data_IF_863946707032
#
_entry.id   IF_863946707032
#
_cell.length_a   1.000
_cell.length_b   1.000
_cell.length_c   1.000
_cell.angle_alpha   90.00
_cell.angle_beta   90.00
_cell.angle_gamma   90.00
#
_symmetry.space_group_name_H-M   'P 1'
#
loop_
_entity.id
_entity.type
_entity.pdbx_description
1 polymer ?
#
# COMPACT_ATOMS: atom_id res chain seq x y z
N UNK A 1 28.03 -1.22 -14.28
CA UNK A 1 26.30 -1.88 -15.01
C UNK A 1 26.14 -3.14 -15.50
N UNK A 2 26.05 -4.21 -15.46
CA UNK A 2 25.57 -5.03 -16.12
C UNK A 2 24.68 -4.51 -17.10
N UNK A 3 24.90 -4.92 -18.62
CA UNK A 3 23.82 -4.65 -19.58
C UNK A 3 23.01 -5.42 -19.35
N UNK A 4 22.00 -5.01 -19.59
CA UNK A 4 20.40 -6.22 -19.68
C UNK A 4 20.32 -6.24 -20.64
N UNK A 5 20.82 -7.87 -21.13
CA UNK A 5 20.18 -8.56 -22.85
C UNK A 5 18.58 -8.39 -22.91
N UNK A 6 18.99 -8.64 -24.34
CA UNK A 6 17.48 -8.55 -25.51
C UNK A 6 16.47 -9.89 -25.02
N UNK A 7 17.36 -10.93 -24.41
CA UNK A 7 16.61 -12.05 -24.18
C UNK A 7 16.30 -11.51 -22.60
N UNK A 8 16.58 -11.41 -21.77
CA UNK A 8 16.57 -10.80 -20.35
C UNK A 8 14.89 -10.05 -20.19
N UNK A 9 15.14 -9.11 -21.47
CA UNK A 9 14.18 -8.27 -21.37
C UNK A 9 12.72 -9.12 -21.86
N UNK A 10 13.01 -9.67 -23.11
CA UNK A 10 11.53 -10.85 -23.17
C UNK A 10 10.88 -11.61 -22.27
N UNK A 11 11.82 -12.13 -21.67
CA UNK A 11 11.68 -13.24 -20.39
C UNK A 11 11.04 -12.72 -19.34
N UNK A 12 11.36 -10.80 -19.07
CA UNK A 12 10.90 -10.19 -18.21
C UNK A 12 9.56 -10.30 -18.26
N UNK A 13 9.20 -9.67 -20.00
CA UNK A 13 7.83 -9.48 -20.84
C UNK A 13 7.04 -10.35 -20.49
N UNK A 14 7.04 -11.54 -20.74
CA UNK A 14 6.23 -12.40 -20.79
C UNK A 14 6.46 -12.92 -19.27
N UNK A 15 6.90 -12.78 -18.32
CA UNK A 15 6.74 -13.07 -16.96
C UNK A 15 5.66 -12.31 -16.09
N UNK A 16 5.88 -10.84 -16.63
CA UNK A 16 4.87 -9.88 -16.63
C UNK A 16 3.49 -9.90 -17.13
N UNK A 17 3.33 -10.86 -18.03
CA UNK A 17 2.05 -10.75 -18.89
C UNK A 17 1.67 -11.77 -18.12
N UNK A 18 2.24 -12.95 -17.98
CA UNK A 18 1.50 -14.56 -16.82
C UNK A 18 0.81 -13.99 -15.47
N UNK A 19 1.33 -12.81 -14.96
CA UNK A 19 1.37 -12.27 -13.62
C UNK A 19 0.28 -11.35 -13.82
N UNK A 20 0.05 -10.41 -14.78
CA UNK A 20 -1.11 -9.96 -15.24
C UNK A 20 -2.36 -10.64 -15.63
N UNK A 21 -2.29 -11.52 -16.23
CA UNK A 21 -3.28 -12.84 -16.61
C UNK A 21 -3.46 -13.33 -15.36
N UNK A 22 -2.87 -13.85 -14.39
CA UNK A 22 -3.22 -14.74 -13.34
C UNK A 22 -3.77 -13.63 -12.60
N UNK A 23 -3.80 -12.45 -12.58
CA UNK A 23 -4.53 -11.00 -11.58
C UNK A 23 -5.54 -10.65 -12.01
N UNK A 24 -5.76 -10.94 -12.75
CA UNK A 24 -7.16 -10.25 -14.09
C UNK A 24 -8.36 -10.59 -12.50
N UNK A 25 -8.42 -11.65 -12.27
CA UNK A 25 -9.78 -12.45 -11.06
C UNK A 25 -9.72 -11.35 -10.07
N UNK A 26 -8.71 -10.82 -9.06
CA UNK A 26 -8.25 -9.99 -8.55
C UNK A 26 -8.58 -8.53 -8.55
N UNK A 27 -8.25 -7.93 -10.23
CA UNK A 27 -8.23 -6.42 -10.49
C UNK A 27 -9.99 -6.44 -10.63
N UNK A 28 -10.70 -7.89 -10.94
CA UNK A 28 -12.51 -7.29 -10.91
C UNK A 28 -12.87 -7.52 -9.30
N UNK A 29 -12.07 -7.98 -8.52
CA UNK A 29 -12.68 -8.17 -7.22
C UNK A 29 -12.74 -6.49 -6.25
N UNK A 30 -11.50 -6.11 -6.74
CA UNK A 30 -10.72 -5.11 -6.29
C UNK A 30 -11.83 -3.79 -6.93
N UNK A 31 -11.91 -4.04 -7.90
CA UNK A 31 -13.23 -2.86 -8.50
C UNK A 31 -14.41 -3.08 -7.78
N UNK A 32 -14.92 -4.87 -7.81
CA UNK A 32 -16.05 -4.86 -7.24
C UNK A 32 -16.05 -4.67 -5.72
N UNK A 33 -14.85 -4.56 -4.98
CA UNK A 33 -14.71 -3.75 -3.24
C UNK A 33 -15.03 -2.31 -3.38
N UNK A 34 -14.53 -2.07 -4.22
CA UNK A 34 -14.70 -0.69 -4.19
C UNK A 34 -15.80 0.10 -4.26
N UNK A 35 -16.70 -0.57 -5.41
CA UNK A 35 -18.33 -0.27 -5.34
C UNK A 35 -18.79 -0.52 -3.87
N UNK A 36 -18.71 -1.95 -3.41
CA UNK A 36 -19.16 -1.79 -1.47
C UNK A 36 -18.54 -1.06 -0.81
N UNK A 37 -17.12 -0.19 -1.01
CA UNK A 37 -17.15 0.36 0.12
C UNK A 37 -17.24 1.83 -0.08
N UNK A 38 -18.10 2.24 -1.68
CA UNK A 38 -18.53 3.80 -2.02
C UNK A 38 -20.18 3.53 -1.56
N UNK A 39 -20.67 2.24 -1.08
CA UNK A 39 -22.18 2.32 -1.03
C UNK A 39 -22.93 2.30 -1.96
N UNK A 40 -22.51 1.75 -3.34
CA UNK A 40 -22.76 1.58 -4.22
C UNK A 40 -22.93 0.20 -4.57
N UNK A 41 -24.12 -0.23 -3.74
CA UNK A 41 -24.21 -1.83 -3.97
C UNK A 41 -25.07 -2.56 -4.99
N UNK A 42 -25.77 -1.57 -5.60
CA UNK A 42 -27.03 -1.99 -6.93
C UNK A 42 -26.40 -1.44 -7.67
N UNK A 43 -25.03 -1.56 -8.09
CA UNK A 43 -24.57 -1.00 -9.57
C UNK A 43 -24.39 -2.56 -10.12
N UNK A 44 -23.97 -3.65 -9.52
CA UNK A 44 -23.73 -4.93 -10.01
C UNK A 44 -25.15 -5.73 -10.10
N UNK A 45 -25.95 -5.38 -9.43
CA UNK A 45 -27.64 -6.42 -9.57
C UNK A 45 -28.53 -5.34 -10.65
N UNK A 46 -27.98 -4.09 -11.40
CA UNK A 46 -28.59 -4.13 -12.45
C UNK A 46 -29.78 -3.49 -12.31
N UNK A 47 -29.99 -2.29 -12.06
CA UNK A 47 -31.58 -1.50 -12.19
C UNK A 47 -31.80 -1.00 -13.08
N UNK A 48 -33.11 -1.26 -13.77
CA UNK A 48 -33.60 -0.81 -15.21
C UNK A 48 -34.12 0.83 -14.33
N UNK A 49 -33.42 1.36 -15.73
CA UNK A 49 -33.50 3.28 -15.33
C UNK A 49 -34.91 3.58 -15.20
N UNK A 50 -35.90 3.21 -15.21
CA UNK A 50 -37.07 3.12 -14.96
C UNK A 50 -37.84 2.78 -13.67
N UNK A 51 -36.89 1.87 -12.88
CA UNK A 51 -37.16 1.42 -11.95
C UNK A 51 -37.30 2.42 -10.54
N UNK A 52 -38.70 2.54 -9.73
CA UNK A 52 -39.25 3.79 -8.87
C UNK A 52 -38.82 3.18 -7.46
N UNK A 53 -38.05 2.10 -7.33
CA UNK A 53 -37.84 0.97 -6.17
C UNK A 53 -36.90 1.65 -5.19
N UNK A 54 -37.08 1.65 -4.02
CA UNK A 54 -36.39 2.14 -2.96
C UNK A 54 -34.98 1.46 -3.20
N UNK A 55 -33.66 1.96 -3.06
CA UNK A 55 -32.57 1.26 -3.22
C UNK A 55 -31.70 1.67 -1.76
N UNK A 56 -32.22 0.99 -0.87
CA UNK A 56 -31.66 1.83 0.57
C UNK A 56 -30.15 0.84 0.40
N UNK A 57 -28.85 1.52 0.94
CA UNK A 57 -27.63 1.18 1.75
C UNK A 57 -27.17 0.97 3.33
N UNK A 58 -26.85 0.33 3.28
CA UNK A 58 -26.23 0.10 4.26
C UNK A 58 -24.64 0.68 4.56
N UNK A 59 -24.11 0.98 5.89
CA UNK A 59 -22.41 1.58 5.87
C UNK A 59 -22.19 0.35 6.58
N UNK A 60 -22.24 -0.81 7.08
CA UNK A 60 -21.81 -1.74 7.98
C UNK A 60 -20.28 -1.59 7.74
N UNK A 61 -20.27 -2.21 5.95
CA UNK A 61 -19.06 -2.29 5.57
C UNK A 61 -17.70 -1.17 5.99
N UNK A 62 -18.09 0.16 5.74
CA UNK A 62 -17.26 1.26 5.91
C UNK A 62 -17.76 1.43 7.42
N UNK A 63 -18.21 1.16 8.26
CA UNK A 63 -17.99 1.34 9.99
C UNK A 63 -17.05 0.05 10.42
N UNK A 64 -16.81 -0.96 9.82
CA UNK A 64 -16.32 -2.06 10.14
C UNK A 64 -14.55 -1.73 9.91
N UNK A 65 -14.46 -1.04 8.29
CA UNK A 65 -13.40 -1.01 8.39
C UNK A 65 -12.73 0.40 8.98
N UNK A 66 -13.34 1.33 9.27
CA UNK A 66 -13.05 2.69 9.66
C UNK A 66 -12.71 2.44 11.25
N UNK A 67 -13.20 1.38 12.03
CA UNK A 67 -12.62 1.06 13.18
C UNK A 67 -11.36 -0.01 13.17
N UNK A 68 -11.26 -0.58 12.33
CA UNK A 68 -10.15 -1.14 12.42
C UNK A 68 -9.02 -0.53 11.59
N UNK A 69 -9.07 0.52 10.45
CA UNK A 69 -8.45 1.52 10.51
C UNK A 69 -7.47 2.02 11.35
N UNK A 70 -8.36 3.00 12.40
CA UNK A 70 -8.37 3.29 13.79
C UNK A 70 -7.47 2.65 14.27
N UNK A 71 -7.61 1.26 14.82
CA UNK A 71 -7.25 0.34 15.52
C UNK A 71 -5.57 0.01 15.07
N UNK A 72 -5.16 0.10 13.77
CA UNK A 72 -3.97 0.55 13.69
C UNK A 72 -3.72 1.60 13.63
N UNK A 73 -4.05 2.64 13.44
CA UNK A 73 -3.60 4.28 13.48
C UNK A 73 -3.22 4.53 15.27
N UNK A 74 -3.10 3.76 15.56
CA UNK A 74 -3.49 3.95 17.31
C UNK A 74 -2.07 2.75 18.00
N UNK A 75 -1.65 1.98 16.95
CA UNK A 75 -0.23 1.51 17.26
C UNK A 75 0.64 1.67 15.61
N UNK A 76 0.85 2.63 15.61
CA UNK A 76 1.67 2.60 14.05
C UNK A 76 3.39 2.06 14.95
N UNK A 77 3.63 1.21 14.37
CA UNK A 77 5.51 0.97 14.62
C UNK A 77 6.69 1.38 14.35
N UNK A 78 6.96 1.88 15.32
CA UNK A 78 8.61 2.31 15.32
C UNK A 78 9.75 1.59 14.80
N UNK A 79 10.39 2.04 13.77
CA UNK A 79 12.29 0.94 13.78
C UNK A 79 12.78 1.21 14.95
N UNK A 80 13.76 -0.30 15.08
CA UNK A 80 14.21 -0.46 16.50
C UNK A 80 15.69 -0.80 15.39
N UNK A 81 16.28 -0.46 15.60
CA UNK A 81 17.87 -0.93 15.24
C UNK A 81 18.22 -2.05 16.51
N UNK A 82 18.49 -3.01 16.13
CA UNK A 82 19.54 -3.93 17.57
C UNK A 82 20.63 -4.30 17.34
N UNK A 83 22.01 -4.43 17.82
CA UNK A 83 23.14 -4.69 17.42
C UNK A 83 23.37 -6.20 17.09
N UNK A 84 24.31 -6.38 16.31
CA UNK A 84 24.41 -7.98 16.41
C UNK A 84 25.67 -8.30 17.36
N UNK A 85 26.61 -7.36 17.25
CA UNK A 85 27.70 -7.43 18.15
C UNK A 85 27.90 -6.08 19.28
N UNK A 86 28.80 -6.78 19.89
CA UNK A 86 29.25 -5.61 21.02
C UNK A 86 29.98 -4.22 20.12
N UNK A 87 30.77 -4.92 19.11
CA UNK A 87 31.05 -3.23 18.00
C UNK A 87 29.83 -2.49 17.46
N UNK A 88 28.75 -3.00 17.18
CA UNK A 88 27.55 -2.51 16.82
C UNK A 88 26.52 -1.59 17.16
N UNK A 89 27.01 -1.52 19.19
CA UNK A 89 26.21 -0.99 19.68
C UNK A 89 25.70 0.64 19.39
N UNK A 90 26.88 1.63 19.73
CA UNK A 90 26.77 2.81 19.40
C UNK A 90 26.13 3.23 18.23
N UNK A 91 26.51 2.40 16.85
CA UNK A 91 26.20 2.73 15.27
C UNK A 91 24.37 2.45 15.33
N UNK A 92 24.04 1.08 16.33
CA UNK A 92 22.90 0.75 16.72
C UNK A 92 21.64 1.63 17.10
N UNK A 93 22.09 2.49 18.71
CA UNK A 93 21.81 3.34 19.23
C UNK A 93 21.72 4.57 17.95
N UNK A 94 22.86 5.25 17.28
CA UNK A 94 22.62 6.51 16.23
C UNK A 94 21.85 5.86 15.16
N UNK A 95 21.83 4.92 14.60
CA UNK A 95 20.46 4.60 13.42
C UNK A 95 19.03 4.92 14.21
N UNK A 96 18.97 4.12 15.22
CA UNK A 96 17.38 4.08 16.03
C UNK A 96 17.11 5.22 16.51
N UNK A 97 18.09 6.58 16.94
CA UNK A 97 17.36 8.09 16.79
C UNK A 97 17.57 8.48 15.36
N UNK A 98 18.28 7.80 14.16
CA UNK A 98 17.88 8.96 12.69
C UNK A 98 16.72 8.09 12.00
N UNK A 99 16.67 7.17 12.01
CA UNK A 99 15.54 6.49 11.49
C UNK A 99 14.01 7.35 11.49
N UNK A 100 13.95 7.65 12.97
CA UNK A 100 12.21 8.32 13.13
C UNK A 100 12.30 9.12 12.15
N UNK A 101 13.62 10.07 12.42
CA UNK A 101 12.91 11.67 11.71
C UNK A 101 13.21 11.40 10.15
N UNK A 102 14.20 9.96 9.67
CA UNK A 102 13.95 9.73 8.45
C UNK A 102 12.20 9.25 8.13
N UNK A 103 11.98 8.60 8.41
CA UNK A 103 10.22 8.24 8.27
C UNK A 103 9.52 9.54 8.28
N UNK A 104 9.87 10.52 9.49
CA UNK A 104 8.58 11.62 9.67
C UNK A 104 8.77 12.04 8.23
N UNK A 105 10.32 12.51 8.06
CA UNK A 105 10.30 13.13 6.56
C UNK A 105 9.68 13.17 5.63
N UNK A 106 9.61 11.59 5.28
CA UNK A 106 9.26 11.11 4.34
C UNK A 106 7.48 11.22 4.34
N UNK A 107 6.84 11.64 5.53
CA UNK A 107 5.54 11.60 5.49
C UNK A 107 4.67 9.69 6.22
N UNK A 108 5.46 9.12 6.74
CA UNK A 108 5.53 7.68 6.66
C UNK A 108 4.18 7.74 7.47
N UNK A 109 3.45 8.33 8.42
CA UNK A 109 2.62 8.12 9.11
C UNK A 109 1.47 8.07 8.19
N UNK A 110 1.33 9.08 6.87
CA UNK A 110 0.44 9.18 6.11
C UNK A 110 0.44 7.87 5.09
N UNK A 111 1.78 7.51 4.99
CA UNK A 111 2.06 6.47 3.83
C UNK A 111 1.05 5.35 4.62
N UNK A 112 1.48 5.33 6.20
CA UNK A 112 0.99 3.60 6.79
C UNK A 112 -0.29 4.14 6.65
N UNK A 113 -1.15 4.96 6.65
CA UNK A 113 -2.74 5.17 6.77
C UNK A 113 -3.33 4.73 5.58
N UNK A 114 -2.51 5.30 4.45
CA UNK A 114 -3.23 5.01 3.08
C UNK A 114 -2.80 3.42 2.69
N UNK A 115 -1.51 2.90 2.81
CA UNK A 115 -1.58 1.77 2.96
C UNK A 115 -1.95 1.09 3.66
N UNK A 116 -3.00 0.75 5.24
CA UNK A 116 -3.74 0.48 5.46
C UNK A 116 -5.32 0.31 5.29
N UNK A 117 -6.20 1.26 4.44
CA UNK A 117 -6.87 1.54 3.73
C UNK A 117 -7.04 0.37 2.47
N UNK A 118 -5.78 0.68 1.66
CA UNK A 118 -5.59 -0.89 0.52
C UNK A 118 -5.62 -1.88 0.96
N UNK A 119 -5.20 -2.07 2.14
CA UNK A 119 -4.77 -3.39 2.91
C UNK A 119 -6.67 -3.90 3.34
N UNK A 120 -7.03 -2.93 3.83
CA UNK A 120 -8.25 -3.24 4.31
C UNK A 120 -9.22 -3.40 3.21
N UNK A 121 -9.07 -2.50 2.51
CA UNK A 121 -10.14 -2.94 0.99
C UNK A 121 -9.47 -4.22 0.04
N UNK A 122 -8.47 -4.27 -0.53
CA UNK A 122 -8.46 -5.33 -0.89
C UNK A 122 -7.50 -6.28 -0.75
N UNK A 123 -7.28 -6.43 0.19
CA UNK A 123 -6.09 -7.68 1.19
C UNK A 123 -4.41 -7.40 1.26
N UNK A 124 -4.49 -6.36 0.72
CA UNK A 124 -2.69 -6.05 0.57
C UNK A 124 -2.06 -4.80 0.12
N UNK A 125 -0.92 -4.37 0.98
CA UNK A 125 -0.59 -2.99 0.42
C UNK A 125 1.05 -3.50 -0.24
N UNK A 126 1.52 -2.78 -1.14
CA UNK A 126 2.76 -2.57 -1.52
C UNK A 126 3.48 -1.34 -1.18
N UNK A 127 4.77 -1.78 -0.77
CA UNK A 127 5.43 0.01 -0.51
C UNK A 127 6.72 -0.40 -1.24
N UNK A 128 7.03 0.31 -1.70
CA UNK A 128 8.65 0.70 -2.12
C UNK A 128 9.79 1.89 -1.16
N UNK A 129 10.90 1.68 -0.66
CA UNK A 129 11.68 2.67 -0.77
C UNK A 129 12.63 2.75 -1.97
N UNK A 130 13.10 3.75 -2.48
CA UNK A 130 13.62 4.55 -3.43
C UNK A 130 14.29 5.24 -3.34
N UNK A 131 15.62 5.62 -3.05
CA UNK A 131 16.88 6.21 -3.52
C UNK A 131 16.63 7.40 -4.15
N UNK A 132 16.18 8.73 -4.07
CA UNK A 132 16.28 9.68 -5.45
C UNK A 132 18.01 11.04 -4.99
N UNK A 133 18.33 10.44 -5.84
CA UNK A 133 20.01 11.20 -5.74
C UNK A 133 19.73 12.90 -6.07
N UNK A 134 18.69 13.36 -6.49
CA UNK A 134 18.32 14.68 -6.85
C UNK A 134 17.44 15.34 -5.97
N UNK A 135 17.13 14.80 -5.07
CA UNK A 135 16.07 15.30 -3.78
C UNK A 135 16.91 15.99 -2.82
N UNK A 136 16.54 17.14 -1.71
CA UNK A 136 17.15 17.55 -0.86
C UNK A 136 18.40 18.74 -1.52
N UNK A 137 18.27 19.18 -2.32
CA UNK A 137 19.39 19.92 -3.41
C UNK A 137 20.15 19.02 -3.72
N UNK A 138 20.27 18.30 -3.98
CA UNK A 138 21.23 16.61 -4.69
C UNK A 138 22.18 15.99 -3.75
N UNK A 139 21.72 16.13 -2.36
CA UNK A 139 22.27 15.33 -1.49
C UNK A 139 21.66 13.67 -1.16
N UNK A 140 20.47 14.14 -2.04
CA UNK A 140 19.56 12.68 -2.35
C UNK A 140 18.90 12.26 -1.02
N UNK A 141 17.62 11.96 -1.01
CA UNK A 141 16.79 11.42 -0.13
C UNK A 141 16.16 10.11 -0.13
N UNK A 142 15.09 9.19 0.55
CA UNK A 142 14.23 8.32 0.31
C UNK A 142 13.00 8.83 0.01
#
# INVERSE_FOLDING_TARGET
MKKIGKEQVRKARQTLAKYKEGKAVLDKRIVSNEQWWKLRHWGEIGHDKDDTRPMPASAWLFNSLANKHADAMDNIPEPAVLPREKSDEEVAKQLSLILPAILERCGYEKLYSDGWWYKLKNGSMCTAVVWDPDADGGMGDI
#
